data_IF_550353474194
#
_entry.id   IF_550353474194
#
_cell.length_a   1.000
_cell.length_b   1.000
_cell.length_c   1.000
_cell.angle_alpha   90.00
_cell.angle_beta   90.00
_cell.angle_gamma   90.00
#
_symmetry.space_group_name_H-M   'P 1'
#
loop_
_entity.id
_entity.type
_entity.pdbx_description
1 polymer ?
#
# COMPACT_ATOMS: atom_id res chain seq x y z
N UNK A 1 -7.05 29.22 -30.04
CA UNK A 1 -8.24 28.01 -29.87
C UNK A 1 -7.54 27.27 -30.59
N UNK A 2 -7.49 25.77 -29.37
CA UNK A 2 -6.73 24.83 -29.54
C UNK A 2 -7.37 23.97 -30.68
N UNK A 3 -6.84 22.75 -30.88
CA UNK A 3 -6.78 21.56 -31.72
C UNK A 3 -6.91 20.34 -30.55
N UNK A 4 -8.28 19.92 -30.62
CA UNK A 4 -8.10 18.63 -29.88
C UNK A 4 -6.98 17.55 -30.50
N UNK A 5 -6.47 16.94 -29.03
CA UNK A 5 -5.53 16.38 -29.05
C UNK A 5 -4.32 16.91 -29.79
N UNK A 6 -3.47 17.69 -30.17
CA UNK A 6 -2.37 18.26 -30.38
C UNK A 6 -1.97 18.83 -29.49
N UNK A 7 -0.51 18.88 -28.99
CA UNK A 7 0.32 19.15 -27.78
C UNK A 7 0.79 21.33 -28.70
N UNK A 8 0.07 22.12 -27.98
CA UNK A 8 0.75 23.87 -28.10
C UNK A 8 1.78 23.33 -27.03
N UNK A 9 2.92 24.27 -27.72
CA UNK A 9 3.60 24.79 -27.06
C UNK A 9 3.75 26.22 -26.32
N UNK A 10 3.75 26.75 -25.58
CA UNK A 10 3.58 27.98 -24.70
C UNK A 10 4.89 27.74 -24.26
N UNK A 11 5.61 29.65 -23.64
CA UNK A 11 6.57 30.10 -23.21
C UNK A 11 6.29 31.71 -22.77
N UNK A 12 5.89 31.65 -21.38
CA UNK A 12 5.64 32.85 -20.54
C UNK A 12 7.14 33.81 -19.96
N UNK A 13 7.78 34.54 -20.42
CA UNK A 13 8.74 35.17 -19.81
C UNK A 13 8.74 35.91 -18.60
N UNK A 14 7.28 36.65 -18.20
CA UNK A 14 7.32 37.18 -17.23
C UNK A 14 6.11 36.48 -16.37
N UNK A 15 5.68 36.73 -14.79
CA UNK A 15 4.44 36.75 -14.46
C UNK A 15 3.13 36.58 -15.14
N UNK A 16 1.94 36.04 -15.03
CA UNK A 16 1.26 36.60 -16.03
C UNK A 16 0.57 35.61 -16.64
N UNK A 17 -1.16 35.26 -17.00
CA UNK A 17 -1.32 34.46 -17.83
C UNK A 17 -1.18 34.68 -19.25
N UNK A 18 -1.47 32.62 -20.14
CA UNK A 18 -1.63 33.30 -21.51
C UNK A 18 -2.56 32.54 -21.53
N UNK A 19 -3.25 32.87 -22.69
CA UNK A 19 -4.76 32.17 -22.87
C UNK A 19 -5.02 31.24 -24.05
N UNK A 20 -5.68 30.22 -24.23
CA UNK A 20 -6.07 29.52 -24.79
C UNK A 20 -7.33 29.51 -24.96
N UNK A 21 -8.43 28.97 -25.89
CA UNK A 21 -9.54 28.43 -25.97
C UNK A 21 -9.90 27.03 -26.37
N UNK A 22 -11.23 26.51 -26.36
CA UNK A 22 -11.39 25.14 -26.55
C UNK A 22 -12.52 24.96 -26.59
N UNK A 23 -13.49 24.53 -27.60
CA UNK A 23 -14.57 24.27 -28.17
C UNK A 23 -15.14 22.18 -27.76
N UNK A 24 -15.71 22.75 -26.59
CA UNK A 24 -16.54 20.83 -26.56
C UNK A 24 -18.14 20.79 -27.11
N UNK A 25 -17.96 20.24 -27.87
CA UNK A 25 -19.14 19.39 -28.93
C UNK A 25 -19.97 18.49 -28.10
N UNK A 26 -19.39 17.51 -27.69
CA UNK A 26 -20.19 16.50 -26.68
C UNK A 26 -19.90 16.98 -25.16
N UNK A 27 -21.23 17.16 -25.00
CA UNK A 27 -20.29 17.06 -23.05
C UNK A 27 -20.91 15.54 -22.28
N UNK A 28 -21.41 14.52 -23.75
CA UNK A 28 -21.21 13.00 -22.79
C UNK A 28 -19.94 12.74 -23.12
N UNK A 29 -18.48 13.66 -23.54
CA UNK A 29 -17.62 12.53 -23.29
C UNK A 29 -16.94 13.09 -22.23
N UNK A 30 -15.83 12.08 -21.20
CA UNK A 30 -14.82 13.08 -20.42
C UNK A 30 -14.08 13.96 -21.57
N UNK A 31 -14.10 15.22 -20.56
CA UNK A 31 -13.13 16.31 -20.77
C UNK A 31 -11.50 16.28 -20.00
N UNK A 32 -10.57 15.93 -20.75
CA UNK A 32 -9.22 16.15 -19.97
C UNK A 32 -8.13 17.41 -20.96
N UNK A 33 -7.95 18.38 -19.74
CA UNK A 33 -7.20 19.05 -20.10
C UNK A 33 -5.28 19.14 -19.45
N UNK A 34 -4.68 19.04 -19.96
CA UNK A 34 -3.21 19.03 -18.92
C UNK A 34 -2.01 19.68 -19.82
N UNK A 35 -1.61 20.55 -18.87
CA UNK A 35 -0.76 21.37 -18.87
C UNK A 35 0.96 20.70 -18.30
N UNK A 36 1.78 20.25 -18.84
CA UNK A 36 3.15 19.74 -18.65
C UNK A 36 4.24 20.79 -18.61
N UNK A 37 4.99 20.98 -17.32
CA UNK A 37 6.17 21.68 -17.59
C UNK A 37 7.38 21.17 -18.56
N UNK A 38 8.08 21.40 -19.13
CA UNK A 38 9.37 20.92 -20.03
C UNK A 38 11.04 21.83 -19.03
N UNK A 39 10.63 22.78 -18.77
CA UNK A 39 12.26 23.39 -18.19
C UNK A 39 12.14 23.57 -17.30
N UNK A 40 13.74 23.24 -16.65
CA UNK A 40 14.53 23.37 -15.20
C UNK A 40 13.38 23.51 -14.03
N UNK A 41 13.09 25.01 -14.16
CA UNK A 41 12.35 25.63 -13.24
C UNK A 41 10.70 26.07 -13.29
N UNK A 42 10.09 25.51 -14.83
CA UNK A 42 8.61 25.77 -15.13
C UNK A 42 7.59 24.82 -14.06
N UNK A 43 6.82 25.94 -13.76
CA UNK A 43 5.53 25.54 -12.80
C UNK A 43 4.42 25.38 -13.60
N UNK A 44 3.98 25.58 -14.35
CA UNK A 44 2.69 26.27 -15.11
C UNK A 44 1.20 25.74 -13.93
N UNK A 45 0.33 26.71 -14.17
CA UNK A 45 -0.61 26.53 -12.91
C UNK A 45 -2.01 26.38 -14.10
N UNK A 46 -2.82 25.51 -13.80
CA UNK A 46 -3.95 25.47 -14.95
C UNK A 46 -5.36 26.40 -14.15
N UNK A 47 -5.49 27.27 -14.92
CA UNK A 47 -7.37 27.72 -14.95
C UNK A 47 -8.22 27.82 -16.21
N UNK A 48 -9.31 26.92 -16.04
CA UNK A 48 -10.43 27.00 -16.75
C UNK A 48 -11.94 27.76 -16.49
N UNK A 49 -12.18 28.46 -17.20
CA UNK A 49 -13.82 28.78 -17.03
C UNK A 49 -14.79 28.25 -18.11
N UNK A 50 -15.77 28.01 -17.93
CA UNK A 50 -16.95 27.90 -19.31
C UNK A 50 -17.28 29.15 -19.61
N UNK A 51 -16.27 30.39 -20.23
CA UNK A 51 -17.14 31.02 -21.03
C UNK A 51 -15.64 31.49 -21.88
N UNK A 52 -16.40 32.71 -22.57
CA UNK A 52 -15.52 33.47 -23.69
C UNK A 52 -14.77 34.71 -22.36
N UNK A 53 -14.86 34.38 -21.56
CA UNK A 53 -14.15 35.39 -20.25
C UNK A 53 -12.93 34.74 -20.34
N UNK A 54 -11.88 35.42 -19.65
CA UNK A 54 -10.38 34.79 -19.24
C UNK A 54 -10.49 35.19 -17.85
N UNK A 55 -9.48 33.47 -17.79
CA UNK A 55 -10.10 33.02 -16.05
C UNK A 55 -8.83 34.11 -15.49
N UNK A 56 -8.74 34.09 -14.26
CA UNK A 56 -7.66 35.08 -13.41
C UNK A 56 -7.85 34.45 -12.21
N UNK A 57 -7.09 34.64 -11.09
CA UNK A 57 -6.34 34.10 -9.48
C UNK A 57 -7.61 33.64 -8.99
N UNK A 58 -8.24 34.57 -9.24
CA UNK A 58 -9.94 35.23 -8.61
C UNK A 58 -11.23 34.42 -9.00
N UNK A 59 -11.21 34.39 -10.44
CA UNK A 59 -12.29 33.97 -11.42
C UNK A 59 -12.12 32.90 -12.46
N UNK A 60 -12.46 31.19 -11.92
CA UNK A 60 -11.84 30.65 -12.46
C UNK A 60 -13.46 29.41 -12.05
N UNK A 61 -13.83 28.40 -13.08
CA UNK A 61 -14.87 27.37 -13.29
C UNK A 61 -14.04 26.63 -12.41
N UNK A 62 -12.41 26.08 -13.06
CA UNK A 62 -11.66 25.28 -12.50
C UNK A 62 -10.07 25.38 -12.38
N UNK A 63 -9.35 24.79 -11.68
CA UNK A 63 -8.33 25.00 -11.40
C UNK A 63 -7.32 23.70 -11.17
N UNK A 64 -6.05 23.58 -11.24
CA UNK A 64 -5.10 22.70 -10.88
C UNK A 64 -3.74 23.93 -10.78
N UNK A 65 -3.14 23.88 -9.30
CA UNK A 65 -2.20 24.47 -9.25
C UNK A 65 -1.32 23.70 -8.56
N UNK A 66 -1.20 21.93 -8.77
CA UNK A 66 0.13 21.25 -8.09
C UNK A 66 1.15 21.51 -9.14
N UNK A 67 2.86 21.68 -8.03
CA UNK A 67 3.74 21.07 -8.54
C UNK A 67 4.27 20.11 -9.90
N UNK A 68 4.49 20.88 -10.91
CA UNK A 68 4.43 19.76 -11.88
C UNK A 68 3.42 19.82 -13.19
N UNK A 69 2.75 18.98 -13.53
CA UNK A 69 1.78 18.64 -14.46
C UNK A 69 0.85 18.79 -13.81
N UNK A 70 -0.22 19.45 -14.52
CA UNK A 70 -1.86 20.17 -13.89
C UNK A 70 -2.44 19.54 -14.78
N UNK A 71 -3.65 18.83 -14.15
CA UNK A 71 -4.57 18.19 -15.32
C UNK A 71 -5.58 18.60 -14.58
N UNK A 72 -6.31 19.19 -15.36
CA UNK A 72 -8.32 19.17 -14.90
C UNK A 72 -9.03 17.75 -16.21
N UNK A 73 -9.78 17.24 -15.13
CA UNK A 73 -10.55 16.14 -15.53
C UNK A 73 -12.05 16.43 -15.34
N UNK A 74 -13.15 16.64 -16.51
CA UNK A 74 -14.71 16.87 -16.24
C UNK A 74 -15.40 15.72 -17.30
N UNK A 75 -16.39 15.36 -16.07
CA UNK A 75 -16.83 14.03 -16.53
C UNK A 75 -18.28 14.61 -17.30
N UNK A 76 -19.42 14.24 -17.86
CA UNK A 76 -20.66 14.01 -18.10
C UNK A 76 -21.23 14.14 -17.34
N UNK A 77 -22.25 15.59 -16.90
CA UNK A 77 -23.00 15.73 -15.45
C UNK A 77 -22.09 16.33 -14.55
N UNK A 78 -21.40 16.36 -14.30
CA UNK A 78 -20.47 16.78 -13.57
C UNK A 78 -20.79 18.83 -13.89
N UNK A 79 -20.66 19.26 -12.35
CA UNK A 79 -21.37 20.86 -12.44
C UNK A 79 -20.66 21.65 -13.16
N UNK A 80 -21.48 22.59 -14.18
CA UNK A 80 -20.54 23.77 -15.16
C UNK A 80 -19.78 22.92 -16.18
N UNK A 81 -19.44 21.53 -16.55
CA UNK A 81 -19.15 20.54 -17.68
C UNK A 81 -20.52 20.63 -18.91
N UNK A 82 -20.62 21.71 -19.43
CA UNK A 82 -21.59 22.18 -20.53
C UNK A 82 -21.05 21.91 -22.35
N UNK A 83 -21.55 22.00 -23.37
CA UNK A 83 -21.04 22.16 -24.29
C UNK A 83 -21.00 23.74 -24.37
N UNK A 84 -19.98 24.19 -25.21
CA UNK A 84 -19.74 25.58 -25.24
C UNK A 84 -18.58 25.54 -25.71
N UNK A 85 -17.66 27.05 -25.27
CA UNK A 85 -16.68 27.64 -25.58
C UNK A 85 -16.32 27.95 -24.30
N UNK A 86 -14.79 27.46 -23.99
CA UNK A 86 -14.03 26.96 -22.70
C UNK A 86 -12.32 28.26 -22.88
N UNK A 87 -12.34 29.13 -22.12
CA UNK A 87 -11.40 29.62 -22.27
C UNK A 87 -10.30 29.03 -20.72
N UNK A 88 -9.10 28.44 -21.58
CA UNK A 88 -7.79 27.86 -20.47
C UNK A 88 -6.87 29.34 -20.10
N UNK A 89 -6.71 29.51 -18.95
CA UNK A 89 -5.20 30.53 -18.91
C UNK A 89 -4.15 29.25 -17.90
N UNK A 90 -3.27 29.77 -18.56
CA UNK A 90 -1.71 28.84 -17.87
C UNK A 90 -1.26 30.26 -17.48
N UNK A 91 -1.23 30.26 -15.71
CA UNK A 91 -0.79 31.11 -14.62
C UNK A 91 1.14 30.46 -14.79
N UNK A 92 2.12 31.88 -15.24
CA UNK A 92 3.11 31.31 -14.56
C UNK A 92 3.24 32.49 -13.47
N UNK A 93 4.24 31.69 -12.56
CA UNK A 93 4.33 33.09 -11.13
C UNK A 93 5.64 33.41 -11.32
N UNK A 94 6.61 32.14 -12.50
CA UNK A 94 7.96 32.44 -12.95
C UNK A 94 8.09 32.28 -14.52
N UNK A 95 9.28 32.66 -15.47
CA UNK A 95 9.54 32.50 -16.45
C UNK A 95 9.28 30.59 -16.50
N UNK A 96 8.49 30.11 -17.77
CA UNK A 96 8.18 28.81 -17.57
C UNK A 96 7.60 28.54 -19.23
N UNK A 97 8.48 27.25 -19.39
CA UNK A 97 7.87 27.02 -20.22
C UNK A 97 6.97 25.67 -20.27
N UNK A 98 6.22 25.21 -21.04
CA UNK A 98 4.54 24.67 -20.95
C UNK A 98 4.54 23.91 -22.07
N UNK A 99 3.66 22.36 -22.10
CA UNK A 99 2.90 22.27 -23.37
C UNK A 99 1.19 21.90 -22.77
N UNK A 100 0.73 22.37 -23.62
CA UNK A 100 -0.79 22.33 -23.61
C UNK A 100 -1.25 21.42 -24.36
N UNK A 101 -2.54 20.43 -23.74
CA UNK A 101 -3.24 19.73 -24.16
C UNK A 101 -4.72 19.54 -23.93
N UNK A 102 -5.71 19.21 -24.96
CA UNK A 102 -7.13 18.85 -24.15
C UNK A 102 -7.69 18.14 -25.35
N UNK A 103 -8.23 16.99 -24.62
CA UNK A 103 -9.38 16.12 -25.60
C UNK A 103 -10.07 15.50 -24.78
N UNK A 104 -11.47 15.22 -26.01
CA UNK A 104 -12.59 14.49 -25.36
C UNK A 104 -12.04 13.02 -25.63
N UNK A 105 -12.47 12.20 -24.49
CA UNK A 105 -12.82 10.72 -24.59
C UNK A 105 -13.87 10.08 -23.87
N UNK A 106 -13.95 9.03 -24.30
CA UNK A 106 -15.32 7.94 -23.34
C UNK A 106 -15.05 7.95 -21.94
N UNK A 107 -16.01 7.90 -21.44
CA UNK A 107 -15.72 7.76 -19.85
C UNK A 107 -15.24 6.74 -19.29
N UNK A 108 -14.37 6.07 -18.37
CA UNK A 108 -14.56 4.96 -17.66
C UNK A 108 -15.29 3.73 -18.10
N UNK A 109 -15.02 2.73 -18.40
CA UNK A 109 -16.53 1.57 -19.00
C UNK A 109 -16.69 0.84 -17.62
N UNK A 110 -18.12 0.99 -17.08
CA UNK A 110 -18.53 0.48 -15.94
C UNK A 110 -17.92 -0.90 -15.87
N UNK A 111 -17.59 -1.35 -15.02
CA UNK A 111 -17.16 -3.17 -14.77
C UNK A 111 -18.42 -3.43 -14.20
N UNK A 112 -18.58 -5.13 -14.97
CA UNK A 112 -19.31 -5.99 -14.05
C UNK A 112 -19.36 -6.98 -13.06
N UNK A 113 -19.12 -7.60 -12.62
CA UNK A 113 -18.82 -8.92 -12.10
C UNK A 113 -17.77 -9.65 -12.97
N UNK A 114 -18.04 -9.85 -14.23
CA UNK A 114 -17.47 -10.53 -15.37
C UNK A 114 -17.66 -10.04 -16.41
N UNK A 115 -16.64 -9.89 -17.13
CA UNK A 115 -16.81 -9.08 -18.76
C UNK A 115 -15.32 -9.54 -19.93
N UNK A 116 -15.81 -9.44 -21.05
CA UNK A 116 -14.79 -10.06 -22.14
C UNK A 116 -14.97 -8.97 -22.69
N UNK A 117 -13.47 -8.40 -22.83
CA UNK A 117 -13.30 -6.61 -23.43
C UNK A 117 -12.18 -6.82 -24.41
N UNK A 118 -12.03 -6.56 -25.30
CA UNK A 118 -10.83 -6.31 -26.18
C UNK A 118 -9.91 -4.86 -25.65
N UNK A 119 -8.68 -5.28 -25.69
CA UNK A 119 -8.26 -3.80 -25.28
C UNK A 119 -6.81 -3.73 -26.28
N UNK A 120 -6.98 -2.68 -27.08
CA UNK A 120 -5.49 -2.30 -28.15
C UNK A 120 -4.52 -2.10 -27.23
N UNK A 121 -4.59 -0.94 -26.37
CA UNK A 121 -3.19 -0.35 -25.62
C UNK A 121 -3.65 -0.45 -24.37
N UNK A 122 -4.40 0.44 -23.86
CA UNK A 122 -4.90 0.32 -22.46
C UNK A 122 -6.45 0.70 -22.78
N UNK A 123 -7.33 0.67 -22.09
CA UNK A 123 -8.13 0.75 -21.25
C UNK A 123 -8.82 1.23 -19.40
N UNK A 124 -9.86 1.87 -19.56
CA UNK A 124 -10.01 2.66 -18.45
C UNK A 124 -11.25 2.11 -18.03
N UNK A 125 -11.43 1.62 -16.33
CA UNK A 125 -12.39 1.05 -16.30
C UNK A 125 -13.01 1.89 -14.73
N UNK A 126 -14.60 1.73 -14.63
CA UNK A 126 -15.00 2.04 -13.17
C UNK A 126 -15.84 0.93 -12.75
N UNK A 127 -15.15 0.67 -11.16
CA UNK A 127 -15.88 -0.20 -10.59
C UNK A 127 -16.61 0.24 -9.31
N UNK A 128 -17.98 0.19 -9.55
CA UNK A 128 -18.62 0.57 -8.53
C UNK A 128 -18.94 -0.33 -6.81
N UNK A 129 -18.51 0.31 -5.97
CA UNK A 129 -18.05 -0.48 -4.75
C UNK A 129 -19.52 -1.27 -3.73
N UNK A 130 -19.49 -1.80 -3.22
CA UNK A 130 -20.80 -2.45 -2.75
C UNK A 130 -21.49 -1.94 -1.08
N UNK A 131 -19.70 -2.63 -0.21
CA UNK A 131 -19.36 -2.42 0.89
C UNK A 131 -18.37 -1.72 1.33
N UNK A 132 -18.69 -0.38 0.97
CA UNK A 132 -17.11 0.57 0.85
C UNK A 132 -16.80 0.20 2.19
N UNK A 133 -15.51 0.42 2.30
CA UNK A 133 -14.34 0.25 3.87
C UNK A 133 -14.66 -0.96 4.62
N UNK A 134 -15.35 -1.79 3.85
CA UNK A 134 -15.57 -3.17 4.59
C UNK A 134 -15.80 -4.45 3.19
N UNK A 135 -15.27 -4.46 2.09
CA UNK A 135 -14.61 -5.45 1.45
C UNK A 135 -13.36 -4.93 0.69
N UNK A 136 -12.52 -6.34 -0.05
CA UNK A 136 -11.51 -6.39 -0.71
C UNK A 136 -12.34 -6.55 -2.08
N UNK A 137 -12.01 -5.51 -3.18
CA UNK A 137 -12.23 -6.04 -4.49
C UNK A 137 -10.91 -6.75 -4.89
N UNK A 138 -11.35 -7.84 -6.21
CA UNK A 138 -9.99 -8.52 -6.56
C UNK A 138 -10.21 -8.29 -8.18
N UNK A 139 -9.45 -8.08 -8.54
CA UNK A 139 -9.58 -7.81 -10.09
C UNK A 139 -8.73 -8.78 -10.22
N UNK A 140 -9.47 -9.55 -11.59
CA UNK A 140 -8.67 -10.72 -11.98
C UNK A 140 -8.70 -10.83 -13.66
N UNK A 141 -7.28 -10.41 -14.28
CA UNK A 141 -7.52 -10.94 -16.13
C UNK A 141 -6.87 -11.82 -16.16
N UNK A 142 -7.59 -12.71 -17.55
CA UNK A 142 -6.91 -13.49 -18.15
C UNK A 142 -6.63 -13.47 -19.79
N UNK A 143 -6.25 -14.39 -20.05
CA UNK A 143 -5.81 -14.71 -21.61
C UNK A 143 -4.88 -13.63 -22.43
N UNK A 144 -4.16 -12.69 -21.62
CA UNK A 144 -2.91 -12.43 -22.16
C UNK A 144 -1.99 -11.75 -20.81
N UNK A 145 -0.81 -11.06 -21.48
CA UNK A 145 0.06 -10.54 -20.89
C UNK A 145 -0.63 -8.61 -19.98
N UNK A 146 -1.12 -8.09 -19.16
CA UNK A 146 -1.65 -6.96 -18.87
C UNK A 146 -0.62 -6.60 -17.39
N UNK A 147 -1.27 -5.60 -17.28
CA UNK A 147 -1.31 -4.92 -16.26
C UNK A 147 -2.05 -3.93 -15.47
N UNK A 148 -2.40 -3.84 -14.04
CA UNK A 148 -3.94 -3.02 -13.34
C UNK A 148 -3.11 -2.09 -12.90
N UNK A 149 -4.24 -0.86 -13.07
CA UNK A 149 -3.38 0.70 -12.14
C UNK A 149 -5.14 0.68 -11.46
N UNK A 150 -5.36 0.50 -10.34
CA UNK A 150 -6.30 0.53 -9.46
C UNK A 150 -6.27 2.49 -8.71
N UNK A 151 -7.19 3.11 -8.86
CA UNK A 151 -7.43 4.49 -7.56
C UNK A 151 -8.31 4.48 -7.34
N UNK A 152 -8.88 5.19 -6.28
CA UNK A 152 -10.05 5.45 -5.53
C UNK A 152 -10.37 7.12 -5.72
N UNK A 153 -8.94 7.83 -6.34
CA UNK A 153 -8.99 9.21 -6.21
C UNK A 153 -8.93 9.66 -7.63
N UNK A 154 -7.92 9.05 -8.36
CA UNK A 154 -7.85 9.22 -9.88
C UNK A 154 -8.79 9.02 -10.98
N UNK A 155 -9.48 9.43 -11.35
CA UNK A 155 -10.41 8.25 -12.28
C UNK A 155 -10.09 7.84 -14.18
N UNK A 156 -9.16 8.31 -14.06
CA UNK A 156 -7.70 7.69 -14.49
C UNK A 156 -6.10 7.55 -14.25
N UNK A 157 -6.22 6.13 -13.49
CA UNK A 157 -5.07 6.29 -13.09
C UNK A 157 -4.00 5.92 -13.94
N UNK A 158 -2.45 6.26 -13.81
CA UNK A 158 -1.17 6.09 -14.31
C UNK A 158 -0.76 5.49 -14.04
N UNK A 159 0.76 5.38 -14.26
CA UNK A 159 1.71 4.77 -14.12
C UNK A 159 2.53 5.76 -12.56
N UNK A 160 2.25 6.78 -13.16
CA UNK A 160 3.18 7.74 -11.98
C UNK A 160 1.36 8.15 -10.72
N UNK A 161 0.52 7.65 -11.05
CA UNK A 161 -0.50 8.49 -10.28
C UNK A 161 -1.42 7.01 -9.82
N UNK A 162 -1.63 6.29 -9.02
CA UNK A 162 -2.24 5.05 -8.90
C UNK A 162 -2.57 4.47 -7.06
N UNK A 163 -3.38 3.86 -6.40
CA UNK A 163 -3.59 3.83 -4.88
C UNK A 163 -2.64 2.45 -5.10
N UNK A 164 -3.11 1.30 -6.63
CA UNK A 164 -2.15 0.14 -6.02
C UNK A 164 -2.12 -0.46 -7.77
N UNK A 165 -1.26 -1.20 -8.15
CA UNK A 165 -1.24 -1.91 -9.16
C UNK A 165 -0.46 -2.98 -9.13
N UNK A 166 -0.95 -4.19 -10.19
CA UNK A 166 -0.18 -5.32 -10.73
C UNK A 166 0.51 -5.35 -12.04
N UNK A 167 1.11 -6.54 -12.38
CA UNK A 167 1.42 -6.46 -13.98
C UNK A 167 3.33 -6.69 -13.55
N UNK A 168 3.71 -6.38 -15.26
CA UNK A 168 5.10 -6.83 -15.01
C UNK A 168 5.56 -4.97 -15.31
N UNK A 169 6.91 -4.79 -14.63
CA UNK A 169 7.62 -3.41 -14.21
C UNK A 169 8.66 -3.76 -14.58
N UNK A 170 9.62 -3.30 -15.14
CA UNK A 170 11.23 -3.23 -14.88
C UNK A 170 11.52 -2.22 -13.91
N UNK A 171 10.98 -1.44 -13.25
CA UNK A 171 10.95 -0.38 -12.30
C UNK A 171 11.32 -0.90 -10.97
N UNK A 172 10.13 -1.76 -10.43
CA UNK A 172 9.84 -1.99 -8.72
C UNK A 172 10.89 -3.00 -8.76
N UNK A 173 12.14 -2.53 -7.55
CA UNK A 173 12.70 -3.61 -7.30
C UNK A 173 11.20 -4.27 -6.33
N UNK A 174 11.72 -5.42 -6.38
CA UNK A 174 10.82 -6.82 -6.46
C UNK A 174 10.51 -6.80 -4.89
N UNK A 175 9.11 -6.54 -4.22
CA UNK A 175 9.06 -6.76 -2.98
C UNK A 175 7.25 -7.72 -3.13
N UNK A 176 7.12 -8.31 -2.16
CA UNK A 176 6.21 -9.41 -1.79
C UNK A 176 5.02 -9.00 -1.16
N UNK A 177 3.81 -7.95 -1.39
CA UNK A 177 3.03 -7.75 -0.73
C UNK A 177 2.46 -9.07 -0.16
N UNK A 178 2.40 -9.14 1.54
CA UNK A 178 1.76 -10.13 2.09
C UNK A 178 0.41 -9.83 1.96
N UNK A 179 -0.53 -10.57 0.96
CA UNK A 179 -1.76 -10.26 1.03
C UNK A 179 -2.37 -11.80 2.34
N UNK A 180 -3.25 -11.15 3.72
CA UNK A 180 -3.64 -12.05 4.70
C UNK A 180 -4.91 -13.02 4.32
N UNK A 181 -5.33 -12.87 3.17
CA UNK A 181 -6.69 -13.25 2.48
C UNK A 181 -6.93 -14.19 1.42
N UNK A 182 -5.37 -15.30 0.73
CA UNK A 182 -5.75 -15.85 -0.07
C UNK A 182 -5.76 -17.60 0.23
N UNK A 183 -6.80 -18.01 1.00
CA UNK A 183 -6.65 -19.17 1.53
C UNK A 183 -6.13 -19.71 2.57
N UNK A 184 -6.22 -19.86 3.83
CA UNK A 184 -6.01 -20.71 4.93
C UNK A 184 -6.51 -22.36 4.22
N UNK A 185 -5.64 -23.39 4.54
CA UNK A 185 -4.46 -23.38 4.37
C UNK A 185 -3.64 -23.08 3.51
N UNK A 186 -2.25 -22.33 3.34
CA UNK A 186 -1.66 -21.40 2.87
C UNK A 186 -1.22 -22.30 1.42
N UNK A 187 -1.90 -21.84 0.41
CA UNK A 187 -1.11 -21.93 -0.92
C UNK A 187 -0.51 -20.45 -1.18
N UNK A 188 0.78 -20.36 -0.67
CA UNK A 188 1.51 -18.90 -0.87
C UNK A 188 1.69 -19.05 -2.64
N UNK A 189 1.00 -18.25 -2.85
CA UNK A 189 0.91 -17.31 -4.38
C UNK A 189 1.98 -16.27 -4.01
N UNK A 190 3.01 -16.37 -4.32
CA UNK A 190 4.05 -15.33 -4.40
C UNK A 190 3.38 -14.06 -5.49
N UNK A 191 2.90 -12.76 -4.86
CA UNK A 191 2.59 -11.74 -5.56
C UNK A 191 2.98 -11.23 -6.72
N UNK A 192 4.78 -11.60 -6.58
CA UNK A 192 5.35 -11.35 -7.31
C UNK A 192 6.88 -11.74 -6.79
N UNK A 193 7.55 -12.70 -7.69
CA UNK A 193 9.24 -13.08 -7.96
C UNK A 193 10.26 -12.14 -8.38
N UNK A 194 10.47 -11.75 -7.66
CA UNK A 194 11.86 -11.13 -7.93
C UNK A 194 12.64 -11.64 -9.17
N UNK A 195 13.48 -11.48 -10.15
CA UNK A 195 14.73 -11.98 -10.47
C UNK A 195 14.55 -13.09 -10.86
N UNK A 196 13.65 -13.91 -11.36
CA UNK A 196 13.04 -15.03 -12.26
C UNK A 196 12.20 -14.31 -13.41
N UNK A 197 12.78 -14.60 -14.54
CA UNK A 197 11.54 -14.40 -15.70
C UNK A 197 10.38 -14.91 -15.31
N UNK A 198 9.42 -14.34 -15.51
CA UNK A 198 8.03 -14.85 -15.20
C UNK A 198 8.05 -16.26 -16.17
N UNK A 199 7.63 -17.39 -16.25
CA UNK A 199 7.34 -18.40 -16.70
C UNK A 199 6.99 -18.04 -18.00
N UNK A 200 7.94 -18.13 -19.49
CA UNK A 200 6.82 -17.65 -20.69
C UNK A 200 5.54 -18.72 -20.56
N UNK A 201 4.30 -18.00 -20.55
CA UNK A 201 3.14 -18.32 -20.39
C UNK A 201 2.13 -18.26 -19.28
N UNK A 202 2.89 -16.84 -18.23
CA UNK A 202 1.69 -16.46 -17.30
C UNK A 202 0.60 -15.64 -17.89
N UNK A 203 -1.14 -16.51 -18.49
CA UNK A 203 -1.70 -15.09 -18.74
C UNK A 203 -2.74 -14.74 -18.23
N UNK A 204 -2.61 -14.56 -16.66
CA UNK A 204 -3.18 -14.16 -15.87
C UNK A 204 -2.40 -13.07 -14.88
N UNK A 205 -3.18 -11.73 -14.44
CA UNK A 205 -2.90 -11.18 -13.26
C UNK A 205 -4.08 -11.09 -12.64
N UNK A 206 -3.83 -10.42 -11.67
CA UNK A 206 -4.55 -10.24 -10.64
C UNK A 206 -3.93 -9.21 -9.45
N UNK A 207 -4.65 -8.07 -9.25
CA UNK A 207 -4.83 -7.03 -8.35
C UNK A 207 -5.65 -7.19 -7.11
N UNK A 208 -5.16 -7.43 -5.35
CA UNK A 208 -6.41 -7.14 -4.42
C UNK A 208 -6.27 -5.91 -4.28
N UNK A 209 -7.36 -5.22 -3.53
CA UNK A 209 -6.97 -3.92 -3.48
C UNK A 209 -8.01 -3.63 -1.96
N UNK A 210 -8.16 -3.03 -0.79
CA UNK A 210 -9.10 -3.15 0.46
C UNK A 210 -9.33 -1.73 0.20
N UNK A 211 -10.91 -1.69 0.03
CA UNK A 211 -11.70 -0.56 0.37
C UNK A 211 -11.56 0.33 1.60
N UNK A 212 -10.92 0.01 2.59
CA UNK A 212 -10.66 0.61 3.54
C UNK A 212 -9.64 1.60 3.84
N UNK A 213 -8.81 1.83 2.86
CA UNK A 213 -7.65 2.46 2.35
C UNK A 213 -8.48 3.86 1.86
N UNK A 214 -9.62 4.05 1.46
CA UNK A 214 -10.38 5.14 1.22
C UNK A 214 -11.32 5.10 1.40
N UNK A 215 -12.27 5.68 2.78
CA UNK A 215 -12.90 6.18 3.20
C UNK A 215 -14.34 7.23 2.46
N UNK A 216 -13.37 7.77 1.35
CA UNK A 216 -14.38 8.85 0.39
C UNK A 216 -15.31 8.19 -0.57
N UNK A 217 -14.14 7.30 -1.24
CA UNK A 217 -14.97 7.30 -2.53
C UNK A 217 -15.88 6.17 -2.60
N UNK A 218 -16.73 5.84 -3.74
CA UNK A 218 -17.84 4.72 -3.73
C UNK A 218 -17.57 3.85 -5.34
N UNK A 219 -16.46 4.28 -5.32
CA UNK A 219 -15.86 4.03 -7.09
C UNK A 219 -14.46 3.36 -7.00
N UNK A 220 -13.74 2.40 -7.44
CA UNK A 220 -12.46 2.00 -7.39
C UNK A 220 -12.26 2.23 -9.65
N UNK A 221 -11.44 3.25 -9.88
CA UNK A 221 -11.38 3.51 -10.66
C UNK A 221 -9.53 2.88 -11.51
N UNK A 222 -10.03 1.85 -12.22
CA UNK A 222 -9.28 0.92 -12.80
C UNK A 222 -8.51 1.87 -14.64
N UNK A 223 -7.24 1.61 -14.82
CA UNK A 223 -6.46 1.00 -15.81
C UNK A 223 -5.89 -0.43 -16.32
N UNK A 224 -5.96 -1.05 -17.63
CA UNK A 224 -5.73 -2.08 -17.77
C UNK A 224 -4.80 -1.69 -19.32
N UNK A 225 -3.30 -2.18 -19.02
CA UNK A 225 -2.31 -2.05 -19.94
C UNK A 225 -2.52 -3.52 -21.13
N UNK A 226 -2.88 -3.27 -22.14
CA UNK A 226 -1.92 -4.86 -22.87
C UNK A 226 -0.69 -4.87 -23.03
N UNK A 227 -0.40 -5.58 -22.62
CA UNK A 227 1.18 -5.75 -23.30
C UNK A 227 1.53 -6.17 -24.12
N UNK A 228 0.52 -7.23 -24.98
CA UNK A 228 0.72 -8.10 -26.39
C UNK A 228 1.00 -6.75 -27.21
N UNK A 229 2.09 -7.28 -28.82
CA UNK A 229 1.83 -6.96 -29.20
C UNK A 229 0.91 -6.30 -30.77
N UNK A 230 -0.18 -7.19 -30.05
CA UNK A 230 -1.49 -7.24 -31.08
C UNK A 230 -2.64 -6.43 -29.75
N UNK A 231 -4.06 -6.57 -30.24
CA UNK A 231 -5.25 -6.11 -29.70
C UNK A 231 -5.43 -7.41 -28.91
N UNK A 232 -5.89 -7.66 -27.64
CA UNK A 232 -6.24 -8.64 -27.30
C UNK A 232 -7.20 -8.61 -26.54
N UNK A 233 -8.52 -10.09 -26.70
CA UNK A 233 -9.77 -9.72 -25.81
C UNK A 233 -8.67 -10.82 -24.25
N UNK A 234 -9.38 -10.20 -23.57
CA UNK A 234 -9.44 -10.45 -22.19
C UNK A 234 -10.31 -10.66 -21.46
N UNK A 235 -10.03 -12.08 -20.39
CA UNK A 235 -11.54 -11.91 -19.83
C UNK A 235 -11.34 -11.31 -18.02
N UNK A 236 -11.86 -9.94 -17.96
CA UNK A 236 -11.61 -9.28 -16.57
C UNK A 236 -12.82 -9.66 -15.74
N UNK A 237 -12.49 -10.38 -14.31
CA UNK A 237 -13.28 -10.77 -13.07
C UNK A 237 -12.97 -9.93 -12.33
N UNK A 238 -14.19 -9.07 -12.06
CA UNK A 238 -14.10 -8.32 -10.52
C UNK A 238 -14.70 -9.11 -9.42
N UNK A 239 -14.57 -9.42 -8.53
CA UNK A 239 -15.17 -9.92 -7.68
C UNK A 239 -15.06 -8.77 -5.78
N UNK A 240 -15.46 -8.44 -5.45
CA UNK A 240 -15.73 -7.81 -4.12
C UNK A 240 -16.13 -9.00 -3.40
N UNK A 241 -15.49 -9.12 -2.42
CA UNK A 241 -15.78 -9.70 -0.94
C UNK A 241 -15.65 -8.96 0.55
N UNK A 242 -16.38 -9.48 0.79
CA UNK A 242 -16.78 -8.60 2.04
C UNK A 242 -15.90 -8.95 2.92
N UNK A 243 -15.42 -8.40 4.27
CA UNK A 243 -14.26 -8.64 5.01
C UNK A 243 -14.46 -10.11 6.17
N UNK A 244 -15.98 -10.00 6.39
CA UNK A 244 -16.34 -11.34 7.18
C UNK A 244 -16.55 -12.12 6.28
N UNK A 245 -16.21 -12.60 5.20
CA UNK A 245 -16.28 -13.05 3.99
C UNK A 245 -14.63 -13.60 3.83
N UNK A 246 -13.57 -13.10 3.45
CA UNK A 246 -12.37 -12.94 3.34
C UNK A 246 -11.62 -13.96 4.98
N UNK A 247 -12.40 -13.60 5.93
CA UNK A 247 -11.76 -14.54 6.83
C UNK A 247 -12.40 -16.27 7.36
N UNK A 248 -11.29 -16.77 7.05
CA UNK A 248 -12.14 -18.47 7.64
C UNK A 248 -12.79 -18.30 8.69
N UNK A 249 -13.79 -19.06 8.94
CA UNK A 249 -14.36 -18.89 10.34
C UNK A 249 -14.02 -19.54 11.46
N UNK A 250 -12.54 -20.31 11.57
CA UNK A 250 -11.86 -20.48 12.59
C UNK A 250 -10.85 -19.45 13.14
N UNK A 251 -10.82 -18.63 12.00
CA UNK A 251 -9.30 -17.62 12.24
C UNK A 251 -10.81 -16.19 12.98
N UNK A 252 -11.77 -16.16 12.20
CA UNK A 252 -12.99 -15.55 12.49
C UNK A 252 -13.00 -15.16 14.41
N UNK A 253 -13.07 -16.27 14.36
CA UNK A 253 -13.46 -17.10 16.08
C UNK A 253 -12.26 -16.50 16.86
N UNK A 254 -11.09 -16.90 16.10
CA UNK A 254 -9.72 -16.47 17.03
C UNK A 254 -9.34 -14.84 16.88
N UNK A 255 -9.95 -14.41 15.76
CA UNK A 255 -9.85 -12.86 15.57
C UNK A 255 -10.64 -12.21 16.59
N UNK A 256 -11.83 -12.52 16.88
CA UNK A 256 -12.90 -11.82 18.07
C UNK A 256 -12.68 -12.33 19.45
N UNK A 257 -11.63 -13.21 19.53
CA UNK A 257 -10.64 -13.52 20.84
C UNK A 257 -10.00 -12.66 21.52
N UNK A 258 -9.18 -11.96 20.14
CA UNK A 258 -8.18 -11.57 20.57
C UNK A 258 -8.58 -9.83 20.01
N UNK A 259 -9.75 -9.60 19.64
CA UNK A 259 -10.59 -8.15 19.78
C UNK A 259 -10.81 -8.56 21.37
N UNK A 260 -11.50 -9.29 21.72
CA UNK A 260 -11.93 -8.93 23.48
C UNK A 260 -10.88 -8.83 24.11
N UNK A 261 -9.92 -9.50 24.09
CA UNK A 261 -8.71 -9.42 24.70
C UNK A 261 -8.07 -8.18 24.85
N UNK A 262 -8.24 -7.43 23.86
CA UNK A 262 -7.70 -6.06 23.66
C UNK A 262 -8.33 -4.74 24.00
N UNK A 263 -10.11 -5.31 23.88
CA UNK A 263 -11.07 -4.01 23.85
C UNK A 263 -10.59 -3.24 24.64
N UNK A 264 -10.43 -3.30 26.14
CA UNK A 264 -10.31 -2.41 27.37
C UNK A 264 -8.95 -2.00 27.62
N UNK A 265 -7.93 -1.90 26.28
CA UNK A 265 -6.47 -2.07 26.84
C UNK A 265 -5.93 -0.84 25.64
N UNK A 266 -5.79 0.22 26.18
CA UNK A 266 -5.06 1.19 25.63
C UNK A 266 -3.21 1.46 25.63
N UNK A 267 -2.85 0.58 24.68
CA UNK A 267 -1.84 0.11 24.67
C UNK A 267 -0.62 1.51 24.63
N UNK A 268 -1.14 2.75 23.90
CA UNK A 268 -0.69 3.70 23.45
C UNK A 268 -0.07 4.56 24.50
N UNK A 269 -1.47 4.73 24.93
CA UNK A 269 -1.63 5.27 26.62
C UNK A 269 -0.30 4.63 27.71
N UNK A 270 -0.80 3.91 27.79
CA UNK A 270 0.54 2.76 28.72
C UNK A 270 1.84 3.23 28.08
N UNK A 271 2.14 2.80 27.14
CA UNK A 271 3.43 3.00 26.72
C UNK A 271 3.62 4.89 26.73
N UNK A 272 3.10 5.85 26.54
CA UNK A 272 3.52 6.74 26.54
C UNK A 272 3.33 7.60 28.40
N UNK A 273 2.73 7.04 29.03
CA UNK A 273 3.18 6.78 30.20
C UNK A 273 4.13 6.41 30.80
N UNK A 274 4.91 5.07 30.87
CA UNK A 274 6.09 4.88 31.17
C UNK A 274 7.80 5.57 30.82
N UNK A 275 7.19 5.93 29.27
CA UNK A 275 8.48 6.96 28.63
C UNK A 275 8.65 8.07 29.12
N UNK A 276 7.34 8.50 29.61
CA UNK A 276 7.28 9.89 30.74
C UNK A 276 7.70 9.99 31.87
N UNK A 277 7.69 8.95 32.61
CA UNK A 277 8.03 8.41 33.81
C UNK A 277 9.61 8.26 33.72
N UNK A 278 10.23 7.42 32.72
CA UNK A 278 11.54 7.07 32.62
C UNK A 278 11.92 8.56 31.36
N UNK A 279 11.64 9.27 31.46
CA UNK A 279 12.35 10.24 30.46
C UNK A 279 12.72 10.08 29.14
N UNK A 280 11.86 9.19 28.40
CA UNK A 280 12.15 8.33 26.91
C UNK A 280 11.54 8.84 25.77
N UNK A 281 10.83 9.83 26.27
CA UNK A 281 9.63 10.44 25.23
C UNK A 281 10.31 10.77 24.10
N UNK A 282 11.96 11.50 24.08
CA UNK A 282 12.44 12.23 22.78
C UNK A 282 13.32 10.75 22.41
N UNK A 283 13.40 9.20 23.18
CA UNK A 283 14.16 8.70 22.17
C UNK A 283 13.09 7.98 20.95
N UNK A 284 13.58 7.65 19.75
CA UNK A 284 12.83 7.41 18.71
C UNK A 284 12.73 5.73 18.85
N UNK A 285 13.69 4.89 19.75
CA UNK A 285 14.05 3.62 20.15
C UNK A 285 13.06 3.11 20.77
N UNK A 286 11.83 3.71 21.75
CA UNK A 286 10.65 3.68 22.41
C UNK A 286 9.99 3.93 21.26
N UNK A 287 9.59 4.20 20.50
CA UNK A 287 8.43 4.59 19.51
C UNK A 287 7.60 3.83 19.84
N UNK A 288 6.22 3.51 19.75
CA UNK A 288 5.20 2.48 20.05
C UNK A 288 4.46 2.06 19.00
N UNK A 289 4.55 1.07 18.38
CA UNK A 289 3.73 0.60 16.98
C UNK A 289 3.35 -1.01 17.02
N UNK A 290 1.97 -1.19 16.93
CA UNK A 290 0.94 -2.06 16.82
C UNK A 290 1.22 -3.21 15.84
N UNK A 291 1.14 -4.15 15.52
CA UNK A 291 1.06 -4.99 14.26
C UNK A 291 -0.28 -5.36 13.68
N UNK A 292 -0.82 -5.30 12.70
CA UNK A 292 -1.88 -5.53 12.42
C UNK A 292 -1.83 -7.09 12.57
N UNK A 293 -3.37 -7.60 13.10
CA UNK A 293 -3.56 -8.98 13.14
C UNK A 293 -3.15 -9.98 12.09
N UNK A 294 -4.24 -9.54 11.04
CA UNK A 294 -3.82 -10.51 10.00
C UNK A 294 -2.73 -10.11 9.13
N UNK A 295 -1.64 -9.34 9.22
CA UNK A 295 -0.88 -9.04 8.28
C UNK A 295 0.14 -10.03 8.89
N UNK A 296 0.24 -9.53 10.42
CA UNK A 296 1.34 -10.88 11.46
C UNK A 296 0.95 -12.06 11.23
N UNK A 297 0.00 -12.66 11.43
CA UNK A 297 -0.35 -13.98 11.19
C UNK A 297 0.43 -14.49 10.05
N UNK A 298 -0.01 -13.85 8.62
CA UNK A 298 0.76 -14.11 7.50
C UNK A 298 2.41 -13.69 7.18
N UNK A 299 2.37 -13.11 7.62
CA UNK A 299 4.06 -12.61 7.84
C UNK A 299 4.89 -13.57 8.88
N UNK A 300 4.15 -14.20 9.76
CA UNK A 300 4.19 -15.23 10.77
C UNK A 300 4.47 -16.64 10.14
N UNK A 301 3.95 -16.98 9.41
CA UNK A 301 3.75 -18.19 8.49
C UNK A 301 4.55 -18.18 7.18
N UNK A 302 4.96 -16.61 6.74
CA UNK A 302 6.33 -16.82 5.78
C UNK A 302 7.18 -17.76 6.51
N UNK A 303 7.62 -17.53 7.66
CA UNK A 303 8.59 -18.50 8.73
C UNK A 303 8.75 -19.93 8.64
N UNK A 304 7.43 -20.26 8.47
CA UNK A 304 6.81 -21.85 8.18
C UNK A 304 6.96 -22.40 9.98
N UNK A 305 6.18 -21.94 11.30
CA UNK A 305 6.67 -22.52 12.09
C UNK A 305 6.08 -24.07 11.88
N UNK A 306 6.89 -24.84 12.92
CA UNK A 306 6.83 -26.13 13.29
C UNK A 306 6.52 -26.72 14.76
N UNK A 307 5.94 -27.83 14.83
CA UNK A 307 6.09 -28.09 16.20
C UNK A 307 6.70 -28.37 17.12
N UNK A 308 6.76 -27.55 18.35
CA UNK A 308 8.16 -27.84 19.40
C UNK A 308 9.02 -26.51 19.02
N UNK A 309 8.90 -25.50 18.09
CA UNK A 309 9.46 -24.67 17.93
C UNK A 309 9.46 -23.20 18.99
N UNK A 310 10.40 -22.76 19.19
CA UNK A 310 10.48 -21.54 19.86
C UNK A 310 10.56 -20.47 18.98
N UNK A 311 9.16 -19.14 19.23
CA UNK A 311 8.72 -18.18 19.00
C UNK A 311 9.38 -17.06 19.97
N UNK A 312 10.55 -16.19 19.33
CA UNK A 312 10.78 -14.78 20.40
C UNK A 312 10.26 -13.37 19.95
N UNK A 313 9.59 -12.47 20.96
CA UNK A 313 9.16 -11.71 20.32
C UNK A 313 9.92 -10.46 21.14
N UNK A 314 10.89 -9.78 20.32
CA UNK A 314 11.63 -9.01 20.95
C UNK A 314 11.18 -7.35 20.87
N UNK A 315 10.63 -6.81 22.41
CA UNK A 315 10.11 -6.02 22.57
C UNK A 315 8.53 -6.32 22.16
N UNK A 316 8.04 -7.33 23.01
CA UNK A 316 6.70 -7.65 22.63
C UNK A 316 5.71 -6.71 22.91
N UNK A 317 6.00 -5.50 23.58
CA UNK A 317 4.85 -4.82 23.81
C UNK A 317 4.07 -4.68 24.75
N UNK A 318 2.43 -4.95 24.77
CA UNK A 318 1.42 -5.24 25.68
C UNK A 318 1.42 -7.08 25.25
N UNK A 319 1.84 -7.85 24.11
CA UNK A 319 1.93 -9.00 23.78
C UNK A 319 1.05 -9.42 22.42
N UNK A 320 0.37 -8.32 21.89
CA UNK A 320 -0.27 -8.57 20.66
C UNK A 320 0.24 -9.42 18.99
N UNK A 321 1.24 -9.31 19.33
CA UNK A 321 2.39 -10.32 18.47
C UNK A 321 2.05 -11.85 19.27
N UNK A 322 2.36 -11.46 20.15
CA UNK A 322 2.54 -13.14 21.06
C UNK A 322 1.26 -14.03 21.23
N UNK A 323 -0.10 -13.13 21.74
CA UNK A 323 -1.41 -13.67 21.71
C UNK A 323 -1.69 -14.30 20.43
N UNK A 324 -1.92 -12.94 19.21
CA UNK A 324 -2.04 -13.81 17.80
C UNK A 324 -1.24 -14.99 17.37
N UNK A 325 0.03 -14.57 17.66
CA UNK A 325 0.98 -16.25 17.50
C UNK A 325 0.72 -17.77 18.27
N UNK A 326 -0.09 -16.93 19.16
CA UNK A 326 -0.64 -18.57 20.67
C UNK A 326 -1.87 -18.87 19.93
N UNK A 327 -2.56 -17.94 19.39
CA UNK A 327 -4.15 -18.59 19.14
C UNK A 327 -4.12 -18.83 17.44
N UNK A 328 -3.36 -18.70 16.38
CA UNK A 328 -3.01 -19.23 15.79
C UNK A 328 -2.22 -20.24 15.37
N UNK A 329 -1.08 -20.48 15.92
CA UNK A 329 0.31 -21.52 16.30
C UNK A 329 0.15 -22.22 18.08
N UNK A 330 -0.94 -22.51 18.15
CA UNK A 330 -1.05 -23.32 19.44
C UNK A 330 0.09 -24.39 20.12
N UNK A 331 1.28 -24.58 18.90
CA UNK A 331 1.84 -26.01 19.00
C UNK A 331 2.88 -25.43 19.16
N UNK A 332 3.30 -23.57 19.32
CA UNK A 332 4.85 -22.78 19.91
C UNK A 332 4.95 -22.70 21.07
N UNK A 333 5.79 -22.76 21.73
CA UNK A 333 6.42 -22.19 22.84
C UNK A 333 6.54 -20.46 22.66
N UNK A 334 5.76 -19.60 23.28
CA UNK A 334 6.47 -18.45 22.79
C UNK A 334 6.93 -17.59 24.10
N UNK A 335 7.85 -16.71 23.92
CA UNK A 335 8.78 -15.57 24.49
C UNK A 335 8.53 -14.65 23.89
N UNK A 336 8.62 -13.51 25.00
CA UNK A 336 8.25 -12.19 24.93
C UNK A 336 9.50 -11.21 25.99
N UNK A 337 10.14 -10.46 25.40
CA UNK A 337 10.98 -9.64 26.51
C UNK A 337 10.11 -8.04 26.08
N UNK A 338 9.98 -7.56 26.97
CA UNK A 338 9.72 -6.10 27.39
C UNK A 338 10.47 -4.91 28.19
N UNK A 339 10.89 -4.11 27.66
CA UNK A 339 11.77 -3.23 28.78
C UNK A 339 11.02 -2.22 29.77
N UNK A 340 9.94 -1.61 29.46
CA UNK A 340 8.84 -0.90 29.88
C UNK A 340 8.27 -1.61 30.79
N UNK A 341 8.21 -0.94 32.23
CA UNK A 341 7.43 -1.68 33.24
C UNK A 341 6.19 -1.98 33.41
N UNK A 342 5.47 -0.72 33.42
CA UNK A 342 3.80 -0.86 32.85
C UNK A 342 3.16 -1.53 32.14
N UNK A 343 4.22 -1.40 30.32
CA UNK A 343 3.90 -2.40 29.55
C UNK A 343 4.11 -3.75 29.40
N UNK A 344 5.32 -3.98 30.55
CA UNK A 344 5.62 -5.33 31.10
C UNK A 344 4.29 -6.23 31.36
N UNK A 345 4.12 -5.33 32.76
CA UNK A 345 3.09 -5.88 33.59
C UNK A 345 1.32 -6.11 32.72
N UNK A 346 1.65 -5.31 31.91
CA UNK A 346 0.30 -5.36 31.51
C UNK A 346 0.30 -6.65 30.15
N UNK A 347 1.38 -6.83 29.28
CA UNK A 347 1.82 -7.54 28.82
C UNK A 347 1.23 -9.07 29.51
N UNK A 348 1.88 -9.16 30.92
CA UNK A 348 2.06 -10.49 31.61
C UNK A 348 1.10 -10.80 31.49
N UNK A 349 0.00 -9.63 31.89
CA UNK A 349 -1.35 -9.97 33.06
C UNK A 349 -2.07 -10.71 31.53
N UNK A 350 -2.19 -10.23 30.14
CA UNK A 350 -2.96 -10.51 29.20
C UNK A 350 -2.16 -11.71 29.11
N UNK A 351 -0.74 -12.00 28.66
CA UNK A 351 -0.45 -13.12 28.33
C UNK A 351 -0.51 -14.57 29.72
N UNK A 352 -0.71 -14.04 30.65
CA UNK A 352 -1.34 -15.26 31.58
C UNK A 352 -2.19 -16.41 31.62
N UNK A 353 -3.04 -16.02 30.66
CA UNK A 353 -3.83 -16.53 30.27
C UNK A 353 -3.79 -17.61 29.24
N UNK A 354 -2.20 -18.03 28.70
CA UNK A 354 -2.30 -18.45 27.94
C UNK A 354 -1.04 -19.69 28.18
N UNK A 355 -0.70 -20.85 28.21
CA UNK A 355 0.00 -21.46 28.81
C UNK A 355 1.59 -21.92 27.99
N UNK A 356 1.20 -21.30 26.60
CA UNK A 356 2.64 -21.70 25.90
C UNK A 356 3.02 -20.22 25.89
N UNK A 357 3.05 -19.08 26.34
CA UNK A 357 3.48 -17.93 26.21
C UNK A 357 4.04 -17.87 27.86
N UNK A 358 5.91 -17.38 27.46
CA UNK A 358 6.55 -16.64 29.09
C UNK A 358 6.90 -15.46 28.61
N UNK A 359 6.44 -14.45 29.35
CA UNK A 359 7.09 -13.14 29.06
C UNK A 359 7.92 -12.21 30.04
N UNK A 360 9.39 -11.65 29.71
CA UNK A 360 10.26 -11.08 30.56
C UNK A 360 10.46 -9.82 30.46
N UNK A 361 10.90 -9.13 31.73
CA UNK A 361 10.73 -7.83 31.82
C UNK A 361 12.58 -7.97 31.66
N UNK A 362 12.93 -6.79 30.90
CA UNK A 362 14.35 -6.68 30.48
C UNK A 362 14.86 -6.23 29.50
N UNK A 363 16.32 -5.98 29.38
CA UNK A 363 16.67 -5.54 27.94
C UNK A 363 16.92 -6.29 26.94
N UNK A 364 16.32 -6.38 25.89
CA UNK A 364 17.06 -7.06 24.87
C UNK A 364 18.50 -7.38 24.62
N UNK A 365 19.30 -6.60 25.07
CA UNK A 365 20.24 -6.45 24.49
C UNK A 365 21.00 -7.89 25.80
N UNK A 366 20.50 -7.63 27.05
CA UNK A 366 21.23 -8.58 28.14
C UNK A 366 20.79 -10.04 28.25
N UNK A 367 19.69 -9.99 28.04
CA UNK A 367 18.54 -11.16 28.09
C UNK A 367 18.98 -12.25 26.93
N UNK A 368 19.06 -13.64 27.33
CA UNK A 368 19.47 -14.57 26.57
C UNK A 368 17.74 -14.93 25.75
N UNK A 369 17.76 -15.08 24.54
CA UNK A 369 17.23 -16.01 23.57
C UNK A 369 18.04 -16.68 22.64
N UNK A 370 18.92 -17.11 22.90
CA UNK A 370 20.01 -17.72 21.68
C UNK A 370 19.17 -19.39 21.39
N UNK A 371 18.36 -19.85 22.39
CA UNK A 371 17.53 -20.68 22.06
C UNK A 371 16.18 -20.74 21.07
N UNK A 372 16.11 -19.29 20.18
CA UNK A 372 14.95 -19.06 19.33
C UNK A 372 14.82 -19.59 18.25
N UNK A 373 13.94 -20.42 17.68
CA UNK A 373 13.97 -20.70 16.53
C UNK A 373 13.44 -19.75 15.35
N UNK A 374 12.25 -18.92 15.76
CA UNK A 374 11.94 -18.25 15.21
C UNK A 374 12.28 -16.63 15.87
N UNK A 375 12.44 -15.51 15.47
CA UNK A 375 12.63 -14.11 16.18
C UNK A 375 11.85 -12.95 15.30
N UNK A 376 10.78 -12.85 15.77
CA UNK A 376 10.17 -11.26 15.22
C UNK A 376 10.57 -10.25 16.33
N UNK A 377 10.76 -9.16 15.54
CA UNK A 377 11.11 -7.91 15.58
C UNK A 377 10.14 -6.82 15.19
N UNK A 378 9.86 -5.78 15.62
CA UNK A 378 9.19 -4.36 15.09
C UNK A 378 10.18 -3.44 15.08
N UNK A 379 11.03 -3.75 14.77
CA UNK A 379 12.42 -3.20 14.38
C UNK A 379 12.47 -1.62 13.76
N UNK A 380 11.10 -1.33 13.53
CA UNK A 380 11.48 0.22 12.06
C UNK A 380 12.25 1.52 13.24
N UNK A 381 11.87 1.81 14.34
CA UNK A 381 12.30 2.57 15.33
C UNK A 381 13.55 2.33 15.90
N UNK A 382 14.15 0.94 15.98
CA UNK A 382 15.27 0.65 16.57
C UNK A 382 16.59 1.26 16.00
N UNK A 383 17.50 1.74 17.32
CA UNK A 383 18.56 2.39 16.84
C UNK A 383 19.62 1.24 16.31
N UNK A 384 20.90 1.85 15.13
CA UNK A 384 21.85 1.11 14.65
C UNK A 384 22.38 0.29 16.01
N UNK A 385 22.48 1.03 17.07
CA UNK A 385 24.02 0.17 18.51
C UNK A 385 22.30 -1.14 18.48
N UNK A 386 21.18 -1.15 18.81
CA UNK A 386 20.35 -1.64 19.39
C UNK A 386 20.21 -2.65 17.92
N UNK A 387 19.73 -2.38 17.00
CA UNK A 387 20.23 -3.64 15.65
C UNK A 387 21.64 -4.40 15.90
N UNK A 388 22.68 -4.34 16.09
CA UNK A 388 24.20 -4.50 15.95
C UNK A 388 24.30 -5.43 17.38
N UNK A 389 23.53 -5.10 18.31
CA UNK A 389 23.71 -5.95 19.53
C UNK A 389 22.47 -7.05 19.45
N UNK A 390 21.52 -6.81 18.45
CA UNK A 390 20.73 -7.84 18.50
C UNK A 390 21.41 -9.05 17.64
N UNK A 391 21.86 -8.12 16.65
CA UNK A 391 22.75 -9.31 15.44
C UNK A 391 23.66 -10.44 15.87
N UNK A 392 24.53 -9.34 16.57
CA UNK A 392 25.79 -10.29 17.63
C UNK A 392 25.43 -11.34 18.16
N UNK A 393 23.94 -11.10 18.67
CA UNK A 393 23.46 -12.11 19.86
C UNK A 393 22.76 -13.18 18.81
N UNK A 394 22.28 -12.71 17.98
CA UNK A 394 21.70 -13.72 16.91
C UNK A 394 22.65 -14.94 16.02
N UNK A 395 23.78 -14.10 16.11
CA UNK A 395 25.40 -15.45 15.46
C UNK A 395 25.23 -16.86 16.83
N UNK A 396 24.53 -16.38 17.97
CA UNK A 396 24.54 -17.90 18.76
C UNK A 396 23.27 -18.70 18.68
N UNK A 397 22.58 -18.39 17.61
CA UNK A 397 21.02 -19.16 17.22
C UNK A 397 21.51 -20.63 16.05
N UNK A 398 20.64 -21.26 16.31
CA UNK A 398 20.88 -22.75 15.65
C UNK A 398 20.61 -22.36 14.17
N UNK A 399 21.28 -23.40 13.58
CA UNK A 399 21.05 -23.27 12.14
C UNK A 399 19.42 -23.42 11.51
N UNK A 400 19.24 -22.72 10.51
CA UNK A 400 18.01 -23.57 10.80
C UNK A 400 16.87 -21.91 10.90
N UNK A 401 17.43 -21.40 12.15
CA UNK A 401 16.70 -20.14 12.65
C UNK A 401 16.13 -19.19 11.54
N UNK A 402 14.90 -18.47 12.14
CA UNK A 402 14.58 -17.33 11.00
C UNK A 402 14.31 -16.38 11.88
N UNK A 403 14.49 -14.90 11.23
CA UNK A 403 14.53 -13.93 11.49
C UNK A 403 13.70 -12.86 10.99
N UNK A 404 12.39 -12.51 11.59
CA UNK A 404 11.19 -11.45 10.78
C UNK A 404 11.92 -10.38 11.75
N UNK A 405 11.84 -9.17 11.05
CA UNK A 405 12.62 -7.80 11.35
C UNK A 405 11.67 -6.87 10.09
N UNK A 406 11.46 -5.44 10.62
CA UNK A 406 11.28 -3.96 9.71
C UNK A 406 12.50 -3.29 9.52
N UNK A 407 13.58 -3.68 9.87
CA UNK A 407 15.02 -3.43 9.46
C UNK A 407 15.71 -4.77 8.58
N UNK A 408 16.91 -3.87 7.99
CA UNK A 408 17.71 -4.96 7.54
C UNK A 408 18.58 -5.35 8.67
N UNK A 409 19.40 -6.37 8.93
CA UNK A 409 20.18 -6.59 9.54
C UNK A 409 21.86 -6.78 8.75
N UNK A 410 22.74 -6.17 9.84
CA UNK A 410 23.89 -6.24 8.97
C UNK A 410 24.21 -7.50 8.19
N UNK A 411 24.83 -7.35 6.38
CA UNK A 411 25.13 -8.10 5.93
C UNK A 411 26.17 -9.10 6.11
N UNK A 412 26.02 -10.26 6.28
CA UNK A 412 26.99 -11.44 6.79
C UNK A 412 26.98 -13.32 6.15
N UNK A 413 27.62 -13.92 6.65
CA UNK A 413 28.14 -15.22 6.02
C UNK A 413 27.27 -16.15 6.48
N UNK A 414 26.67 -16.01 7.77
CA UNK A 414 25.65 -16.67 8.47
C UNK A 414 24.06 -16.57 8.50
N UNK A 415 23.66 -15.20 7.61
CA UNK A 415 22.35 -15.43 7.73
C UNK A 415 22.09 -15.23 6.05
N UNK A 416 20.95 -15.92 5.68
CA UNK A 416 20.71 -15.50 4.22
C UNK A 416 19.28 -14.18 4.26
N UNK A 417 19.03 -13.25 3.53
CA UNK A 417 17.90 -12.75 2.99
C UNK A 417 17.51 -14.05 2.77
N UNK A 418 16.15 -14.54 2.77
CA UNK A 418 15.51 -15.41 2.14
C UNK A 418 13.80 -14.51 1.69
N UNK A 419 13.59 -13.64 1.73
CA UNK A 419 12.50 -13.04 1.29
C UNK A 419 12.35 -11.62 1.86
N UNK A 420 11.84 -10.84 1.22
CA UNK A 420 11.78 -9.17 1.53
C UNK A 420 9.90 -8.94 1.33
N UNK A 421 9.46 -8.44 2.19
CA UNK A 421 8.02 -8.18 1.94
C UNK A 421 7.84 -6.75 2.19
N UNK A 422 6.43 -5.86 1.87
CA UNK A 422 5.71 -5.05 2.09
C UNK A 422 4.65 -5.42 2.71
N UNK A 423 4.34 -5.20 3.98
CA UNK A 423 2.95 -5.24 5.26
C UNK A 423 2.57 -4.43 5.58
N UNK A 424 1.15 -4.53 5.73
CA UNK A 424 0.62 -3.41 6.26
C UNK A 424 0.49 -3.45 7.67
N UNK A 425 1.00 -2.14 8.93
CA UNK A 425 0.86 -1.90 9.83
C UNK A 425 -0.10 -1.21 10.54
N UNK A 426 -0.59 -0.75 12.03
CA UNK A 426 -1.03 0.17 12.63
C UNK A 426 -0.34 1.42 12.13
N UNK A 427 0.46 2.29 11.11
CA UNK A 427 1.00 3.14 10.85
C UNK A 427 0.83 2.76 10.05
N UNK A 428 0.53 2.36 8.61
CA UNK A 428 0.67 1.75 7.13
C UNK A 428 1.72 1.04 7.21
N UNK A 429 2.30 1.19 5.36
CA UNK A 429 2.87 0.02 4.92
C UNK A 429 4.19 0.12 5.18
N UNK A 430 5.06 -0.72 5.99
CA UNK A 430 5.95 -1.15 6.44
C UNK A 430 6.81 -2.07 5.88
N UNK A 431 8.39 -1.75 5.11
CA UNK A 431 9.09 -3.18 4.62
C UNK A 431 9.36 -4.06 5.68
N UNK A 432 9.72 -5.08 5.43
CA UNK A 432 9.81 -6.70 6.48
C UNK A 432 10.70 -8.00 6.00
N UNK A 433 11.43 -8.21 6.02
CA UNK A 433 12.56 -8.87 5.87
C UNK A 433 12.64 -10.66 6.86
N UNK A 434 13.06 -11.62 6.05
CA UNK A 434 13.22 -12.57 6.55
C UNK A 434 14.51 -13.23 6.36
N UNK A 435 15.16 -13.30 7.52
CA UNK A 435 16.20 -13.77 7.17
C UNK A 435 16.14 -15.22 7.67
N UNK A 436 17.07 -16.15 6.82
CA UNK A 436 17.29 -17.88 7.06
C UNK A 436 19.12 -17.99 7.48
N UNK A 437 19.33 -18.58 8.90
CA UNK A 437 20.89 -19.31 9.62
C UNK A 437 20.89 -20.10 8.73
N UNK A 438 21.89 -19.85 7.91
CA UNK A 438 22.60 -20.61 7.25
C UNK A 438 23.93 -21.91 7.61
N UNK A 439 24.34 -20.86 8.76
CA UNK A 439 25.71 -21.84 9.18
C UNK A 439 25.90 -21.33 11.16
#
# INVERSE_FOLDING_TARGET
MLIENQWVYGEEKEEGFIYYTMKIEDPGMELVVTVEPYGEKSDPDLYIINSEDNPDLLKYTWKSTFFGTDTIQKFPGDQDYVNGIYTIGIYNAKPSQFRLKYYQTKVPILLQASNTIEIQSCEYFAYKIQHKSRSRLEIIIENGRSAIFGSFAVRRPKLEWHDASSGYWEKCQGYIEIDPFPSFPFEFIPFHMPGNKIQEGNTKTRLCIDSKNNSNSDTLYLRIDNLEELPRTFLITCQEIPIENLIPKDIEIIYKNFQEIYKEVDSYSISQNDRSILNLNHSLAFTYGEVDFFNYLCLLETARPQPGEILWDLGCGVGKSMISASLAFPFLTIKGIEYLPTVFTTCEYLCSQFPNIKVFCGDIKTHDWSEADIVYMSSLCFLDDLIEAIFAKSQGMKKGSRVLTLKELPIDSNWALSQYFRVLMSWGHSDCFLYTKIS
#
